data_IF_560755036036
#
_entry.id   IF_560755036036
#
_cell.length_a   1.000
_cell.length_b   1.000
_cell.length_c   1.000
_cell.angle_alpha   90.00
_cell.angle_beta   90.00
_cell.angle_gamma   90.00
#
_symmetry.space_group_name_H-M   'P 1'
#
loop_
_entity.id
_entity.type
_entity.pdbx_description
1 polymer ?
#
# COMPACT_ATOMS: atom_id res chain seq x y z
N UNK A 1 13.09 -3.33 -14.87
CA UNK A 1 13.19 -2.09 -14.68
C UNK A 1 13.94 -1.55 -13.05
N UNK A 2 13.56 -0.59 -13.00
CA UNK A 2 13.07 -0.14 -11.30
C UNK A 2 12.02 -0.74 -10.06
N UNK A 3 12.43 -1.03 -9.32
CA UNK A 3 10.80 -1.41 -8.73
C UNK A 3 11.03 -0.18 -7.58
N UNK A 4 10.30 0.57 -7.77
CA UNK A 4 9.79 2.38 -6.62
C UNK A 4 8.85 1.66 -5.89
N UNK A 5 9.26 2.48 -4.53
CA UNK A 5 8.47 2.50 -3.13
C UNK A 5 7.86 3.93 -3.26
N UNK A 6 6.68 3.78 -2.87
CA UNK A 6 5.90 4.90 -2.77
C UNK A 6 5.54 4.61 -1.15
N UNK A 7 5.92 5.72 -0.03
CA UNK A 7 5.65 6.01 1.14
C UNK A 7 4.69 6.80 1.15
N UNK A 8 4.16 6.29 1.69
CA UNK A 8 2.36 7.60 2.37
C UNK A 8 1.68 7.23 3.09
N UNK A 9 1.30 8.00 3.68
CA UNK A 9 -0.23 7.54 4.56
C UNK A 9 -1.09 6.98 3.95
N UNK A 10 -2.16 5.53 4.84
CA UNK A 10 -3.38 5.18 4.11
C UNK A 10 -4.44 6.10 3.77
N UNK A 11 -4.10 7.20 4.50
CA UNK A 11 -5.23 8.11 4.19
C UNK A 11 -5.34 8.82 3.18
N UNK A 12 -4.01 9.45 2.99
CA UNK A 12 -3.46 10.30 2.38
C UNK A 12 -3.31 9.46 0.42
N UNK A 13 -3.71 8.33 0.78
CA UNK A 13 -3.61 7.24 -0.87
C UNK A 13 -4.81 7.63 -0.98
N UNK A 14 -5.32 7.89 -0.09
CA UNK A 14 -7.24 8.18 -0.58
C UNK A 14 -7.02 9.13 -2.22
N UNK A 15 -6.49 10.19 -2.01
CA UNK A 15 -6.09 11.50 -3.08
C UNK A 15 -5.89 10.63 -4.32
N UNK A 16 -4.69 9.28 -4.32
CA UNK A 16 -4.01 8.80 -5.37
C UNK A 16 -4.75 7.73 -5.97
N UNK A 17 -5.81 7.62 -5.52
CA UNK A 17 -6.33 6.09 -6.18
C UNK A 17 -6.49 5.75 -7.52
N UNK A 18 -6.86 7.01 -8.50
CA UNK A 18 -7.08 6.81 -9.35
C UNK A 18 -5.60 6.68 -9.85
N UNK A 19 -4.67 6.83 -9.85
CA UNK A 19 -3.46 6.84 -10.23
C UNK A 19 -2.75 4.95 -9.75
N UNK A 20 -2.88 4.76 -8.70
CA UNK A 20 -2.85 3.34 -8.48
C UNK A 20 -4.01 2.43 -9.74
N UNK A 21 -5.23 3.17 -9.68
CA UNK A 21 -6.08 2.34 -10.52
C UNK A 21 -5.59 2.25 -12.31
N UNK A 22 -5.23 3.45 -12.69
CA UNK A 22 -5.05 3.89 -13.87
C UNK A 22 -3.77 3.58 -14.47
N UNK A 23 -2.42 4.02 -13.81
CA UNK A 23 -1.41 4.45 -13.79
C UNK A 23 -0.60 3.14 -13.44
N UNK A 24 -1.04 2.00 -12.38
CA UNK A 24 -0.11 0.93 -11.56
C UNK A 24 -1.03 -0.35 -12.27
N UNK A 25 -1.97 -0.52 -11.56
CA UNK A 25 -2.62 -1.53 -11.72
C UNK A 25 -3.35 -2.10 -13.27
N UNK A 26 -3.99 -0.95 -13.52
CA UNK A 26 -4.03 -1.56 -15.35
C UNK A 26 -3.14 -1.71 -16.28
N UNK A 27 -1.97 -1.23 -15.83
CA UNK A 27 -0.52 -1.52 -16.24
C UNK A 27 0.40 -2.43 -15.70
N UNK A 28 -0.06 -3.06 -14.82
CA UNK A 28 0.84 -4.45 -13.60
C UNK A 28 1.61 -4.10 -13.31
N UNK A 29 1.97 -2.18 -12.96
CA UNK A 29 3.52 -1.69 -12.78
C UNK A 29 4.07 -2.25 -11.60
N UNK A 30 5.39 -2.62 -11.25
CA UNK A 30 5.71 -2.85 -10.25
C UNK A 30 6.10 -1.96 -9.13
N UNK A 31 5.19 -1.15 -8.44
CA UNK A 31 5.17 -0.44 -7.50
C UNK A 31 4.64 -0.78 -6.37
N UNK A 32 5.52 -0.69 -5.46
CA UNK A 32 5.32 -0.44 -3.65
C UNK A 32 4.51 0.07 -3.12
N UNK A 33 3.74 -0.12 -2.32
CA UNK A 33 2.95 1.47 -1.75
C UNK A 33 3.30 1.05 -0.14
N UNK A 34 4.71 1.27 0.72
CA UNK A 34 4.67 1.75 1.85
C UNK A 34 3.63 2.19 2.54
N UNK A 35 2.81 1.68 3.25
CA UNK A 35 1.39 2.17 3.84
C UNK A 35 1.56 2.43 5.35
N UNK A 36 1.89 3.60 5.43
CA UNK A 36 1.79 4.50 6.86
C UNK A 36 0.33 5.08 7.63
N UNK A 37 0.44 5.07 8.97
CA UNK A 37 -0.89 5.44 9.57
C UNK A 37 -2.03 4.82 9.12
N UNK A 38 -1.45 3.25 8.89
CA UNK A 38 -2.89 2.74 8.39
C UNK A 38 -4.01 2.19 9.38
N UNK A 39 -5.21 2.22 9.96
CA UNK A 39 -5.84 2.12 10.70
C UNK A 39 -6.28 3.09 11.54
N UNK A 40 -6.47 2.91 12.70
CA UNK A 40 -6.90 3.97 13.92
C UNK A 40 -5.43 4.83 14.49
N UNK A 41 -5.23 6.36 14.52
CA UNK A 41 -3.90 7.11 14.49
C UNK A 41 -4.78 8.04 15.35
N UNK A 42 -5.43 7.91 16.96
CA UNK A 42 -5.48 9.05 17.48
C UNK A 42 -5.99 9.89 17.33
N UNK A 43 -5.05 10.85 17.76
CA UNK A 43 -5.53 12.01 17.99
C UNK A 43 -5.87 13.00 16.82
N UNK A 44 -5.35 12.59 15.84
CA UNK A 44 -5.45 13.00 14.11
C UNK A 44 -7.11 12.81 13.94
N UNK A 45 -7.86 12.21 14.67
CA UNK A 45 -9.13 12.20 14.60
C UNK A 45 -9.58 11.40 13.22
N UNK A 46 -10.89 11.34 12.87
CA UNK A 46 -11.46 10.62 11.73
C UNK A 46 -10.94 10.96 10.38
N UNK A 47 -10.53 12.28 10.51
CA UNK A 47 -10.00 12.77 9.01
C UNK A 47 -8.40 12.12 8.45
N UNK A 48 -8.02 11.48 9.63
CA UNK A 48 -6.56 10.90 9.28
C UNK A 48 -6.48 9.66 9.62
N UNK A 49 -7.86 9.04 10.10
CA UNK A 49 -7.76 7.37 9.73
C UNK A 49 -7.56 6.57 8.88
N UNK A 50 -6.58 5.99 8.62
CA UNK A 50 -6.19 4.96 7.55
C UNK A 50 -6.73 3.77 7.49
N UNK A 51 -8.80 3.57 7.62
CA UNK A 51 -9.23 2.74 7.81
C UNK A 51 -9.78 2.04 6.48
N UNK A 52 -9.65 2.73 5.49
CA UNK A 52 -10.05 1.79 4.20
C UNK A 52 -9.04 1.37 2.69
N UNK A 53 -8.07 1.13 3.49
CA UNK A 53 -6.78 1.07 2.26
C UNK A 53 -7.02 -0.76 2.25
N UNK A 54 -7.12 -1.36 2.92
CA UNK A 54 -7.66 -3.02 3.23
C UNK A 54 -8.77 -2.96 1.44
N UNK A 55 -9.72 -2.41 1.89
CA UNK A 55 -10.91 -2.00 1.19
C UNK A 55 -10.57 -1.64 -0.30
N UNK A 56 -10.61 -0.12 -0.34
CA UNK A 56 -9.62 0.28 -1.89
C UNK A 56 -8.61 -0.48 -2.43
N UNK A 57 -8.12 -0.83 -2.11
CA UNK A 57 -6.57 -1.70 -2.74
C UNK A 57 -6.52 -3.09 -2.86
N UNK A 58 -7.41 -3.72 -1.70
CA UNK A 58 -8.37 -5.16 -2.07
C UNK A 58 -9.55 -5.47 -2.93
N UNK A 59 -9.90 -4.26 -3.69
CA UNK A 59 -10.72 -4.59 -4.74
C UNK A 59 -9.89 -4.46 -5.97
N UNK A 60 -9.04 -3.84 -5.80
CA UNK A 60 -7.97 -3.71 -7.17
C UNK A 60 -7.05 -5.28 -8.03
N UNK A 61 -7.09 -5.44 -8.75
CA UNK A 61 -6.54 -6.53 -9.74
C UNK A 61 -5.36 -6.58 -9.66
N UNK A 62 -4.67 -7.57 -9.29
CA UNK A 62 -3.17 -7.90 -9.11
C UNK A 62 -2.95 -7.47 -8.19
N UNK A 63 -3.29 -6.63 -6.90
CA UNK A 63 -2.70 -6.57 -5.59
C UNK A 63 -2.55 -7.32 -5.03
N UNK A 64 -1.23 -7.53 -4.26
CA UNK A 64 -0.84 -8.24 -3.12
C UNK A 64 -0.94 -7.21 -1.66
N UNK A 65 -1.59 -8.11 -0.78
CA UNK A 65 -2.15 -6.78 0.44
C UNK A 65 -0.96 -7.85 1.31
N UNK A 66 -0.39 -6.71 2.82
CA UNK A 66 0.59 -7.53 3.65
C UNK A 66 0.29 -6.73 4.87
N UNK A 67 -0.02 -6.85 6.00
CA UNK A 67 0.10 -6.35 7.23
C UNK A 67 0.72 -7.10 8.26
N UNK A 68 2.07 -6.18 8.36
CA UNK A 68 2.87 -6.63 9.65
C UNK A 68 2.15 -6.63 11.14
N UNK A 69 2.55 -7.65 12.25
CA UNK A 69 2.41 -7.29 12.98
C UNK A 69 3.10 -6.68 14.05
N UNK A 70 4.29 -7.18 13.55
CA UNK A 70 5.66 -6.37 14.23
C UNK A 70 6.94 -5.72 13.36
N UNK A 71 7.79 -5.47 13.37
CA UNK A 71 9.08 -5.05 12.56
C UNK A 71 9.87 -6.15 12.23
N UNK A 72 9.71 -7.67 12.89
CA UNK A 72 10.20 -8.70 11.93
C UNK A 72 9.67 -9.15 11.31
N UNK A 73 8.27 -9.22 11.14
CA UNK A 73 7.29 -9.34 9.94
C UNK A 73 7.28 -8.18 8.96
N UNK A 74 7.31 -7.35 9.14
CA UNK A 74 7.67 -5.94 8.52
C UNK A 74 8.07 -6.18 7.67
N UNK A 75 9.96 -6.38 8.20
CA UNK A 75 11.08 -6.86 7.62
C UNK A 75 11.07 -7.90 6.50
N UNK A 76 10.79 -8.88 7.13
CA UNK A 76 10.75 -9.65 5.83
C UNK A 76 9.34 -9.57 5.05
N UNK A 77 8.22 -8.91 4.93
CA UNK A 77 7.22 -8.64 3.93
C UNK A 77 7.85 -7.56 3.00
N UNK A 78 8.73 -7.03 3.61
CA UNK A 78 9.75 -5.84 2.51
C UNK A 78 10.60 -6.41 1.66
N UNK A 79 11.36 -7.35 2.33
CA UNK A 79 12.28 -8.47 1.24
C UNK A 79 11.18 -9.31 0.53
N UNK A 80 9.81 -9.87 1.04
CA UNK A 80 8.98 -10.22 0.26
C UNK A 80 8.75 -9.75 -0.95
N UNK A 81 8.50 -8.32 -0.84
CA UNK A 81 7.76 -7.85 -2.02
C UNK A 81 8.84 -6.74 -2.87
N UNK A 82 10.21 -7.24 -2.56
CA UNK A 82 11.15 -6.99 -3.31
C UNK A 82 11.42 -8.10 -4.07
N UNK A 83 11.84 -9.35 -3.68
CA UNK A 83 11.49 -11.10 -4.25
C UNK A 83 10.68 -11.02 -5.27
N UNK A 84 9.00 -10.47 -5.14
CA UNK A 84 8.53 -10.39 -6.33
C UNK A 84 9.08 -9.47 -7.73
N UNK A 85 9.37 -10.69 -8.51
CA UNK A 85 9.49 -10.41 -9.97
C UNK A 85 8.07 -10.41 -10.57
N UNK A 86 7.64 -9.64 -10.64
CA UNK A 86 6.54 -8.74 -11.27
C UNK A 86 5.79 -9.52 -12.57
N UNK A 87 4.52 -10.23 -12.63
CA UNK A 87 4.51 -11.22 -13.99
C UNK A 87 4.21 -9.79 -14.96
#
# INVERSE_FOLDING_TARGET
GMKPVCAIYSTFLQRGYDQVVHDVAIQSLPVRFAMDRAGLVGADGSTHAGSFDIGFMGALPGMVLMAAADEAELAAMISTSLAIDDR
#
